data_IF_623826193914
#
_entry.id   IF_623826193914
#
_cell.length_a   1.000
_cell.length_b   1.000
_cell.length_c   1.000
_cell.angle_alpha   90.00
_cell.angle_beta   90.00
_cell.angle_gamma   90.00
#
_symmetry.space_group_name_H-M   'P 1'
#
loop_
_entity.id
_entity.type
_entity.pdbx_description
1 polymer ?
#
# COMPACT_ATOMS: atom_id res chain seq x y z
N UNK A 1 -20.67 10.29 -18.51
CA UNK A 1 -19.88 9.54 -17.88
C UNK A 1 -19.50 8.87 -17.97
N UNK A 2 -17.83 8.48 -17.98
CA UNK A 2 -16.83 6.94 -18.51
C UNK A 2 -16.90 6.32 -17.63
N UNK A 3 -17.71 5.36 -18.09
CA UNK A 3 -17.88 4.04 -17.10
C UNK A 3 -16.16 2.94 -17.43
N UNK A 4 -15.76 2.49 -16.47
CA UNK A 4 -14.29 2.37 -16.62
C UNK A 4 -12.91 2.77 -16.04
N UNK A 5 -13.42 4.14 -16.73
CA UNK A 5 -11.72 4.62 -16.25
C UNK A 5 -12.30 5.87 -15.36
N UNK A 6 -11.22 5.21 -14.06
CA UNK A 6 -11.06 6.17 -12.63
C UNK A 6 -10.64 7.35 -13.30
N UNK A 7 -11.02 8.38 -12.45
CA UNK A 7 -10.82 9.97 -12.23
C UNK A 7 -9.42 9.60 -11.93
N UNK A 8 -8.65 10.26 -12.22
CA UNK A 8 -6.76 10.50 -11.64
C UNK A 8 -7.41 11.49 -10.45
N UNK A 9 -8.25 12.02 -10.04
CA UNK A 9 -8.68 12.48 -8.84
C UNK A 9 -8.74 11.21 -7.22
N UNK A 10 -9.70 10.40 -8.08
CA UNK A 10 -9.98 8.86 -7.20
C UNK A 10 -8.61 8.38 -7.09
N UNK A 11 -7.66 7.93 -8.08
CA UNK A 11 -6.98 7.46 -7.80
C UNK A 11 -5.83 7.95 -7.12
N UNK A 12 -5.75 9.08 -7.22
CA UNK A 12 -4.56 9.93 -6.25
C UNK A 12 -5.17 10.29 -5.01
N UNK A 13 -6.55 9.89 -4.47
CA UNK A 13 -6.65 9.81 -3.05
C UNK A 13 -6.95 8.37 -2.71
N UNK A 14 -6.89 7.09 -3.83
CA UNK A 14 -7.08 5.92 -3.50
C UNK A 14 -5.31 6.09 -2.84
N UNK A 15 -4.53 6.48 -3.73
CA UNK A 15 -3.01 6.34 -3.32
C UNK A 15 -2.76 6.64 -2.41
N UNK A 16 -2.81 7.91 -1.85
CA UNK A 16 -2.70 8.26 -0.76
C UNK A 16 -3.41 7.39 0.47
N UNK A 17 -4.20 7.24 0.02
CA UNK A 17 -5.18 6.15 1.25
C UNK A 17 -4.03 4.95 1.80
N UNK A 18 -3.74 4.55 0.62
CA UNK A 18 -3.09 3.31 0.54
C UNK A 18 -1.91 3.32 0.94
N UNK A 19 -1.07 4.80 0.96
CA UNK A 19 0.57 4.93 1.33
C UNK A 19 0.34 4.55 2.26
N UNK A 20 -0.69 5.88 3.68
CA UNK A 20 -0.78 5.49 4.47
C UNK A 20 -1.05 4.53 5.06
N UNK A 21 -1.90 3.97 4.57
CA UNK A 21 -2.06 2.31 5.78
C UNK A 21 -0.74 1.45 5.53
N UNK A 22 0.39 1.58 4.49
CA UNK A 22 1.56 1.30 4.27
C UNK A 22 2.29 1.62 5.35
N UNK A 23 2.08 2.29 5.54
CA UNK A 23 3.14 3.37 6.36
C UNK A 23 2.60 2.80 7.80
N UNK A 24 1.42 2.56 8.16
CA UNK A 24 1.23 2.26 9.70
C UNK A 24 1.79 0.94 9.38
N UNK A 25 1.37 -0.07 8.97
CA UNK A 25 1.53 -1.13 8.55
C UNK A 25 3.27 -1.08 9.30
N UNK A 26 4.10 -0.48 8.27
CA UNK A 26 5.38 -0.47 8.68
C UNK A 26 5.92 -0.11 9.99
N UNK A 27 5.18 0.98 10.60
CA UNK A 27 5.44 1.60 11.48
C UNK A 27 4.95 0.23 13.08
N UNK A 28 4.10 -0.81 12.47
CA UNK A 28 3.71 -1.17 13.35
C UNK A 28 4.70 -2.46 13.75
N UNK A 29 4.73 -3.22 12.55
CA UNK A 29 5.82 -4.07 12.26
C UNK A 29 7.28 -3.58 13.30
N UNK A 30 7.86 -2.57 13.22
CA UNK A 30 8.85 -1.88 13.66
C UNK A 30 8.53 -1.99 14.87
N UNK A 31 7.74 -1.38 15.69
CA UNK A 31 6.99 -1.45 16.91
C UNK A 31 7.28 -2.77 17.59
N UNK A 32 6.75 -3.54 16.85
CA UNK A 32 6.70 -5.05 17.30
C UNK A 32 7.94 -5.70 17.64
N UNK A 33 8.72 -5.76 16.48
CA UNK A 33 10.19 -6.11 16.76
C UNK A 33 11.03 -5.13 17.77
N UNK A 34 10.74 -4.30 17.76
CA UNK A 34 11.93 -3.22 18.87
C UNK A 34 11.23 -3.37 19.86
N UNK A 35 10.07 -3.77 20.68
CA UNK A 35 9.52 -4.51 21.76
C UNK A 35 9.85 -5.91 22.22
N UNK A 36 10.68 -6.65 21.19
CA UNK A 36 11.17 -7.64 21.63
C UNK A 36 10.13 -8.81 21.99
N UNK A 37 8.99 -8.47 22.06
CA UNK A 37 7.67 -9.39 22.47
C UNK A 37 6.49 -9.69 21.19
N UNK A 38 7.13 -10.11 20.34
CA UNK A 38 6.54 -10.28 19.66
C UNK A 38 5.65 -11.90 19.03
N UNK A 39 4.74 -12.37 18.27
CA UNK A 39 4.66 -13.23 17.82
C UNK A 39 5.06 -13.33 16.13
N UNK A 40 5.53 -14.16 15.57
CA UNK A 40 6.01 -14.47 14.56
C UNK A 40 4.92 -14.51 13.77
N UNK A 41 3.84 -15.13 14.02
CA UNK A 41 2.94 -15.43 12.86
C UNK A 41 1.93 -13.95 12.62
N UNK A 42 2.25 -13.32 13.42
CA UNK A 42 1.33 -12.06 13.57
C UNK A 42 2.12 -10.96 12.33
N UNK A 43 3.57 -10.89 13.07
CA UNK A 43 4.63 -10.18 12.06
C UNK A 43 4.45 -10.45 10.23
N UNK A 44 4.26 -12.07 10.52
CA UNK A 44 4.09 -12.28 8.88
C UNK A 44 2.68 -12.19 8.70
N UNK A 45 1.77 -12.24 8.83
CA UNK A 45 0.87 -11.23 8.65
C UNK A 45 0.68 -9.98 7.98
N UNK A 46 1.40 -9.29 9.09
CA UNK A 46 1.21 -7.89 9.40
C UNK A 46 2.03 -7.38 7.32
N UNK A 47 3.41 -8.51 7.59
CA UNK A 47 3.95 -8.03 6.35
C UNK A 47 3.76 -8.39 4.72
N UNK A 48 2.98 -9.65 5.26
CA UNK A 48 2.12 -10.20 3.94
C UNK A 48 1.23 -8.88 3.41
N UNK A 49 0.38 -8.50 4.33
CA UNK A 49 -0.39 -7.38 4.16
C UNK A 49 0.11 -6.18 3.67
N UNK A 50 1.07 -5.43 4.27
CA UNK A 50 2.43 -4.82 3.49
C UNK A 50 2.66 -5.18 2.17
N UNK A 51 2.63 -6.19 1.95
CA UNK A 51 3.46 -6.46 0.51
C UNK A 51 2.10 -6.06 -0.40
N UNK A 52 1.01 -6.73 0.12
CA UNK A 52 -0.44 -6.32 -0.57
C UNK A 52 -0.78 -5.27 -1.22
N UNK A 53 -0.61 -4.43 -0.18
CA UNK A 53 -0.67 -3.02 -0.31
C UNK A 53 0.10 -2.58 -1.40
N UNK A 54 1.91 -3.17 -1.16
CA UNK A 54 2.23 -2.12 -2.08
C UNK A 54 2.06 -2.59 -3.59
N UNK A 55 1.68 -3.63 -3.63
CA UNK A 55 1.58 -3.79 -4.48
C UNK A 55 0.12 -3.18 -5.45
N UNK A 56 -1.12 -2.84 -4.66
CA UNK A 56 -1.62 -1.95 -4.91
C UNK A 56 -1.51 0.01 -5.02
N UNK A 57 -0.28 0.06 -4.75
CA UNK A 57 0.05 1.20 -5.05
C UNK A 57 0.69 1.34 -6.34
N UNK A 58 1.59 0.27 -6.57
CA UNK A 58 2.18 -0.31 -7.67
C UNK A 58 0.89 -0.10 -9.30
N UNK A 59 -0.13 -0.48 -8.66
CA UNK A 59 -0.97 -0.84 -9.73
C UNK A 59 -1.32 0.33 -9.95
N UNK A 60 -2.37 1.55 -8.54
CA UNK A 60 -2.86 2.80 -8.94
C UNK A 60 -1.91 3.62 -9.39
N UNK A 61 -0.03 3.62 -9.07
CA UNK A 61 0.51 4.45 -9.62
C UNK A 61 0.64 4.31 -11.44
N UNK A 62 0.91 2.71 -11.64
CA UNK A 62 0.62 2.53 -13.54
C UNK A 62 -0.68 3.27 -13.87
N UNK A 63 -1.49 3.10 -13.16
CA UNK A 63 -2.97 3.95 -14.05
C UNK A 63 -2.81 5.42 -14.31
N UNK A 64 -2.03 6.10 -13.27
CA UNK A 64 -1.38 7.29 -13.02
C UNK A 64 -0.75 7.89 -14.04
N UNK A 65 0.27 7.32 -14.29
CA UNK A 65 1.51 7.12 -14.68
C UNK A 65 1.50 6.05 -16.24
N UNK A 66 0.60 6.31 -16.84
CA UNK A 66 0.53 4.95 -17.92
C UNK A 66 1.69 5.17 -18.91
N UNK A 67 2.11 6.24 -19.41
CA UNK A 67 3.29 6.16 -20.44
C UNK A 67 5.30 6.86 -19.51
N UNK A 68 5.17 5.61 -18.70
CA UNK A 68 6.57 5.79 -17.88
C UNK A 68 7.32 5.18 -19.15
N UNK A 69 6.57 3.90 -19.83
CA UNK A 69 7.74 2.94 -20.27
C UNK A 69 8.65 4.24 -21.82
N UNK A 70 9.57 3.98 -20.97
CA UNK A 70 10.66 4.76 -22.33
C UNK A 70 10.45 3.99 -23.44
#
# INVERSE_FOLDING_TARGET
MVLGDPDKKTLKVELAAVFTEHRKLDGEIRQMIESGNYDQLEIQRLKKKKLQLKDEIIVIENQLLPDIIA
#
